data_IF_601402508394
#
_entry.id   IF_601402508394
#
_cell.length_a   1.000
_cell.length_b   1.000
_cell.length_c   1.000
_cell.angle_alpha   90.00
_cell.angle_beta   90.00
_cell.angle_gamma   90.00
#
_symmetry.space_group_name_H-M   'P 1'
#
loop_
_entity.id
_entity.type
_entity.pdbx_description
1 polymer ?
#
# COMPACT_ATOMS: atom_id res chain seq x y z
N UNK A 1 -15.99 -8.21 9.43
CA UNK A 1 -15.81 -9.33 11.04
C UNK A 1 -15.49 -10.10 10.33
N UNK A 2 -15.93 -10.81 9.01
CA UNK A 2 -15.36 -12.24 8.85
C UNK A 2 -13.96 -11.97 8.35
N UNK A 3 -13.64 -11.37 7.55
CA UNK A 3 -12.48 -11.57 7.22
C UNK A 3 -11.11 -11.40 7.68
N UNK A 4 -11.15 -10.81 8.91
CA UNK A 4 -10.07 -10.77 10.47
C UNK A 4 -9.82 -12.43 10.77
N UNK A 5 -10.91 -12.50 10.53
CA UNK A 5 -11.47 -14.18 11.57
C UNK A 5 -10.94 -15.18 9.90
N UNK A 6 -10.90 -15.08 9.21
CA UNK A 6 -10.14 -15.66 7.54
C UNK A 6 -8.77 -15.76 7.67
N UNK A 7 -8.48 -14.85 8.24
CA UNK A 7 -6.89 -14.62 8.20
C UNK A 7 -5.95 -15.30 9.03
N UNK A 8 -6.91 -15.16 10.60
CA UNK A 8 -6.44 -15.37 11.84
C UNK A 8 -6.60 -17.45 11.46
N UNK A 9 -7.70 -18.28 11.06
CA UNK A 9 -7.73 -19.26 10.89
C UNK A 9 -6.75 -19.67 10.10
N UNK A 10 -5.96 -18.99 8.95
CA UNK A 10 -5.08 -19.35 7.92
C UNK A 10 -4.05 -19.77 8.37
N UNK A 11 -3.28 -18.38 9.17
CA UNK A 11 -2.26 -18.40 9.78
C UNK A 11 -2.34 -20.27 11.46
N UNK A 12 -3.55 -20.05 11.99
CA UNK A 12 -3.16 -21.56 12.46
C UNK A 12 -3.13 -22.84 11.69
N UNK A 13 -3.94 -23.35 10.47
CA UNK A 13 -3.63 -24.06 9.46
C UNK A 13 -1.79 -24.15 9.45
N UNK A 14 -1.37 -23.17 9.24
CA UNK A 14 0.49 -22.94 8.29
C UNK A 14 0.59 -23.63 10.05
N UNK A 15 0.54 -23.29 10.95
CA UNK A 15 1.04 -23.39 12.17
C UNK A 15 0.92 -25.42 12.71
N UNK A 16 -0.26 -25.39 12.69
CA UNK A 16 -1.06 -26.92 12.61
C UNK A 16 -0.11 -27.78 11.65
N UNK A 17 -0.23 -27.44 10.39
CA UNK A 17 0.47 -28.45 9.38
C UNK A 17 2.15 -28.43 9.51
N UNK A 18 2.73 -27.29 10.03
CA UNK A 18 4.08 -27.44 10.25
C UNK A 18 4.12 -28.49 12.12
N UNK A 19 3.33 -28.26 12.70
CA UNK A 19 3.29 -29.09 14.11
C UNK A 19 3.04 -30.62 13.41
N UNK A 20 1.89 -30.76 13.03
CA UNK A 20 1.60 -32.37 12.54
C UNK A 20 2.35 -33.31 11.49
N UNK A 21 2.73 -32.32 10.48
CA UNK A 21 3.18 -32.99 9.15
C UNK A 21 4.96 -32.36 9.06
N UNK A 22 5.32 -31.62 9.27
CA UNK A 22 6.66 -30.77 8.96
C UNK A 22 6.37 -29.60 7.79
N UNK A 23 5.14 -29.84 7.30
CA UNK A 23 5.36 -28.82 6.42
C UNK A 23 5.81 -28.06 6.43
N UNK A 24 6.90 -26.79 6.09
CA UNK A 24 7.49 -25.96 6.25
C UNK A 24 6.59 -24.75 5.97
N UNK A 25 6.14 -23.60 6.52
CA UNK A 25 5.22 -22.59 6.02
C UNK A 25 6.26 -21.60 6.59
N UNK A 26 5.60 -20.05 5.41
CA UNK A 26 6.19 -18.97 5.20
C UNK A 26 4.15 -18.02 5.61
N UNK A 27 5.05 -17.17 7.05
CA UNK A 27 3.66 -16.48 7.07
C UNK A 27 3.90 -14.91 7.15
N UNK A 28 3.56 -14.42 6.09
CA UNK A 28 3.16 -13.22 5.92
C UNK A 28 2.13 -12.08 6.18
N UNK A 29 2.04 -10.96 6.99
CA UNK A 29 1.09 -10.52 7.59
C UNK A 29 0.96 -9.08 6.60
N UNK A 30 0.83 -8.85 5.60
CA UNK A 30 1.11 -7.26 4.83
C UNK A 30 0.06 -6.22 5.07
N UNK A 31 1.05 -5.26 4.97
CA UNK A 31 0.47 -3.98 5.47
C UNK A 31 0.22 -3.33 3.39
N UNK A 32 -0.35 -2.08 3.46
CA UNK A 32 -0.72 -1.32 2.15
C UNK A 32 0.43 -1.50 1.52
N UNK A 33 0.07 -2.25 0.40
CA UNK A 33 1.14 -2.46 -0.66
C UNK A 33 0.58 -1.29 -2.15
N UNK A 34 1.28 -0.92 -2.57
CA UNK A 34 1.06 0.16 -3.39
C UNK A 34 2.37 0.01 -4.81
N UNK A 35 2.26 0.12 -5.63
CA UNK A 35 3.34 0.40 -6.75
C UNK A 35 2.80 -0.14 -8.03
N UNK A 36 3.66 0.16 -9.14
CA UNK A 36 3.44 0.07 -10.45
C UNK A 36 3.00 -1.46 -10.85
N UNK A 37 2.10 -1.78 -11.55
CA UNK A 37 1.28 -3.13 -12.18
C UNK A 37 0.07 -3.62 -11.35
N UNK A 38 -0.08 -2.50 -10.09
CA UNK A 38 -0.99 -3.00 -8.86
C UNK A 38 -2.92 -2.01 -9.92
N UNK A 39 -3.63 -2.30 -9.21
CA UNK A 39 -4.62 -1.26 -9.18
C UNK A 39 -4.82 -0.36 -9.46
N UNK A 40 -5.22 0.72 -10.13
CA UNK A 40 -5.36 2.14 -10.34
C UNK A 40 -6.72 2.43 -10.54
N UNK A 41 -7.22 1.91 -11.17
CA UNK A 41 -8.94 2.22 -11.40
C UNK A 41 -9.80 1.13 -10.86
N UNK A 42 -10.83 1.86 -11.10
CA UNK A 42 -12.47 0.43 -10.78
C UNK A 42 -12.42 1.05 -9.43
N UNK A 43 -12.09 1.37 -8.30
CA UNK A 43 -13.21 1.60 -6.80
C UNK A 43 -12.29 0.48 -5.94
N UNK A 44 -11.02 -0.47 -6.69
CA UNK A 44 -10.63 -1.22 -5.94
C UNK A 44 -9.53 -0.50 -5.60
N UNK A 45 -8.88 0.33 -6.07
CA UNK A 45 -7.66 0.93 -5.99
C UNK A 45 -7.25 1.67 -4.55
N UNK A 46 -6.10 1.15 -3.58
CA UNK A 46 -5.45 1.63 -2.55
C UNK A 46 -5.04 3.52 -3.07
N UNK A 47 -5.30 4.02 -1.72
CA UNK A 47 -5.07 5.73 -1.68
C UNK A 47 -3.79 5.80 -1.93
N UNK A 48 -2.59 5.30 -2.03
CA UNK A 48 -1.76 5.85 -3.31
C UNK A 48 -1.96 5.97 -4.68
N UNK A 49 -2.10 5.16 -5.53
CA UNK A 49 -2.97 4.60 -6.52
C UNK A 49 -4.19 5.67 -7.45
N UNK A 50 -5.15 5.74 -6.36
CA UNK A 50 -6.25 6.79 -6.38
C UNK A 50 -6.02 7.83 -6.54
N UNK A 51 -5.08 8.67 -5.40
CA UNK A 51 -4.67 9.96 -5.42
C UNK A 51 -3.54 10.44 -6.57
N UNK A 52 -2.54 9.51 -6.96
CA UNK A 52 -2.37 9.54 -8.80
C UNK A 52 -3.47 9.60 -9.38
N UNK A 53 -4.16 8.88 -9.32
CA UNK A 53 -5.01 8.89 -10.80
C UNK A 53 -6.03 10.30 -10.76
N UNK A 54 -6.62 10.61 -9.35
CA UNK A 54 -7.10 11.73 -9.28
C UNK A 54 -6.26 12.75 -9.81
N UNK A 55 -5.50 13.09 -9.29
CA UNK A 55 -4.36 14.31 -9.61
C UNK A 55 -4.21 14.29 -11.21
N UNK A 56 -4.06 13.31 -12.16
CA UNK A 56 -3.83 13.06 -13.03
C UNK A 56 -4.84 13.46 -14.08
N UNK A 57 -6.44 12.91 -13.29
CA UNK A 57 -7.57 13.19 -13.69
C UNK A 57 -7.64 14.85 -13.94
N UNK A 58 -7.36 15.41 -12.56
CA UNK A 58 -7.49 17.28 -12.89
C UNK A 58 -7.02 17.93 -13.85
N UNK A 59 -5.65 17.36 -13.41
CA UNK A 59 -4.60 18.06 -14.45
C UNK A 59 -5.05 17.51 -16.08
N UNK A 60 -5.76 16.71 -16.47
CA UNK A 60 -6.27 16.35 -18.29
C UNK A 60 -7.43 16.76 -18.27
N UNK A 61 -8.26 17.62 -17.17
CA UNK A 61 -9.19 17.85 -17.41
C UNK A 61 -9.21 19.63 -17.63
N UNK A 62 -8.60 19.86 -16.81
CA UNK A 62 -8.28 21.72 -15.94
C UNK A 62 -9.88 21.62 -14.64
N UNK A 63 -9.86 20.65 -14.38
CA UNK A 63 -11.12 21.27 -12.81
C UNK A 63 -10.57 21.58 -12.00
N UNK A 64 -8.96 21.76 -11.78
CA UNK A 64 -8.62 22.60 -10.58
C UNK A 64 -8.72 22.08 -9.31
N UNK A 65 -9.63 21.06 -8.76
CA UNK A 65 -9.76 20.29 -7.96
C UNK A 65 -9.70 18.82 -7.87
N UNK A 66 -10.02 18.03 -6.50
CA UNK A 66 -9.38 16.76 -5.79
C UNK A 66 -10.67 16.48 -4.79
N UNK A 67 -11.05 15.57 -4.42
CA UNK A 67 -12.30 15.21 -3.92
C UNK A 67 -11.14 13.83 -2.95
N UNK A 68 -11.93 14.17 -1.37
CA UNK A 68 -10.96 13.59 -0.30
C UNK A 68 -11.94 13.01 0.39
N UNK A 69 -11.81 11.60 0.56
CA UNK A 69 -12.53 11.02 1.99
C UNK A 69 -12.46 11.29 3.03
N UNK A 70 -13.76 11.89 3.92
CA UNK A 70 -13.23 12.51 5.35
C UNK A 70 -12.28 13.34 5.08
N UNK A 71 -12.22 13.91 6.38
CA UNK A 71 -11.08 14.95 6.26
C UNK A 71 -9.29 15.43 5.88
N UNK A 72 -9.68 14.26 6.04
CA UNK A 72 -7.64 13.88 5.73
C UNK A 72 -6.33 13.71 6.57
N UNK A 73 -7.15 13.88 7.38
CA UNK A 73 -6.22 13.79 8.62
C UNK A 73 -5.85 11.98 8.79
N UNK A 74 -6.55 10.92 8.76
CA UNK A 74 -6.41 9.76 8.65
C UNK A 74 -5.00 9.41 8.17
N UNK A 75 -4.04 8.54 8.67
CA UNK A 75 -2.79 8.33 8.98
C UNK A 75 -2.62 6.39 8.50
N UNK A 76 -1.78 6.58 7.25
CA UNK A 76 -1.35 4.90 6.79
C UNK A 76 -0.05 5.13 6.77
N UNK A 77 0.25 3.60 6.61
CA UNK A 77 1.44 3.14 5.71
C UNK A 77 1.56 3.08 4.51
N UNK A 78 2.56 3.24 3.22
CA UNK A 78 2.34 2.22 2.50
C UNK A 78 3.49 2.02 1.92
N UNK A 79 3.94 0.12 1.91
CA UNK A 79 4.78 -0.12 1.56
C UNK A 79 4.81 -0.52 0.01
N UNK A 80 6.17 0.08 -0.55
CA UNK A 80 6.26 -0.02 -1.94
C UNK A 80 6.48 -1.45 -2.37
N UNK A 81 6.41 -1.90 -3.65
CA UNK A 81 6.10 -3.30 -4.19
C UNK A 81 7.50 -3.68 -4.26
N UNK A 82 8.57 -3.06 -4.86
CA UNK A 82 9.75 -3.54 -4.88
C UNK A 82 10.07 -4.65 -3.47
N UNK A 83 9.86 -3.66 -2.08
CA UNK A 83 10.24 -4.06 -0.68
C UNK A 83 9.72 -5.29 -0.20
N UNK A 84 8.16 -5.22 -0.47
CA UNK A 84 7.06 -6.21 -0.56
C UNK A 84 7.74 -7.80 -1.67
N UNK A 85 8.25 -7.73 -2.51
CA UNK A 85 8.06 -8.90 -3.32
C UNK A 85 9.95 -9.77 -2.61
N UNK A 86 10.85 -8.06 -2.22
CA UNK A 86 11.92 -8.53 -1.52
C UNK A 86 11.50 -9.07 -0.19
N UNK A 87 10.90 -8.29 0.62
CA UNK A 87 10.34 -9.29 2.10
C UNK A 87 9.61 -10.32 2.05
N UNK A 88 9.19 -11.11 0.80
CA UNK A 88 8.20 -12.42 0.47
C UNK A 88 9.60 -13.40 0.65
N UNK A 89 10.40 -12.52 -0.59
CA UNK A 89 11.71 -13.95 -0.55
C UNK A 89 12.95 -14.22 0.62
N UNK A 90 12.84 -13.46 1.22
CA UNK A 90 13.07 -13.62 2.44
C UNK A 90 12.78 -14.20 3.23
N UNK A 91 11.13 -13.91 3.72
CA UNK A 91 10.83 -14.60 4.84
C UNK A 91 10.80 -16.01 4.17
N UNK A 92 10.28 -16.52 3.01
CA UNK A 92 10.45 -17.67 2.21
C UNK A 92 11.48 -18.53 2.14
N UNK A 93 12.86 -17.97 2.49
CA UNK A 93 14.28 -18.72 2.44
C UNK A 93 14.88 -18.48 3.98
N UNK A 94 14.12 -18.26 4.86
CA UNK A 94 14.84 -18.06 6.18
C UNK A 94 13.82 -19.14 7.28
N UNK A 95 15.01 -20.17 7.88
CA UNK A 95 14.26 -20.75 8.52
C UNK A 95 14.05 -20.75 10.15
N UNK A 96 14.72 -19.26 10.40
CA UNK A 96 13.78 -18.29 11.84
C UNK A 96 12.45 -18.28 11.47
N UNK A 97 11.84 -18.34 10.76
CA UNK A 97 10.22 -17.82 10.44
C UNK A 97 9.36 -19.00 10.26
N UNK A 98 9.87 -20.00 10.07
CA UNK A 98 8.68 -21.23 10.01
C UNK A 98 7.94 -21.22 10.47
N UNK A 99 6.28 -21.31 10.05
CA UNK A 99 5.33 -21.57 10.31
C UNK A 99 5.09 -19.86 11.43
N UNK A 100 5.95 -19.16 11.59
CA UNK A 100 5.65 -17.85 12.82
C UNK A 100 5.36 -16.76 11.00
N UNK A 101 4.46 -16.42 12.25
CA UNK A 101 3.52 -14.98 11.91
C UNK A 101 4.53 -13.58 11.76
N UNK A 102 4.74 -13.04 10.40
CA UNK A 102 5.62 -11.96 10.81
C UNK A 102 5.08 -10.14 10.08
N UNK A 103 5.26 -9.61 10.58
CA UNK A 103 4.11 -8.16 9.67
C UNK A 103 5.60 -8.05 8.99
N UNK A 104 4.98 -7.67 7.48
CA UNK A 104 5.77 -6.80 6.52
C UNK A 104 4.77 -5.63 5.58
N UNK A 105 5.61 -4.68 6.07
CA UNK A 105 4.94 -3.13 6.14
C UNK A 105 5.92 -2.07 6.19
N UNK A 106 5.58 -0.78 5.80
CA UNK A 106 6.25 0.33 5.93
C UNK A 106 5.73 0.68 7.38
N UNK A 107 7.23 1.48 8.21
CA UNK A 107 6.77 2.42 9.43
C UNK A 107 6.67 3.43 9.06
N UNK A 108 6.95 4.37 8.05
CA UNK A 108 6.74 5.56 7.36
C UNK A 108 4.85 5.81 7.53
N UNK A 109 4.61 6.80 8.28
CA UNK A 109 3.11 7.32 8.02
C UNK A 109 3.25 8.42 7.90
N UNK A 110 1.95 8.29 7.12
CA UNK A 110 1.72 9.71 6.45
C UNK A 110 0.21 9.91 6.21
N UNK A 111 -0.48 11.22 6.54
CA UNK A 111 -1.93 11.35 6.22
C UNK A 111 -1.98 11.04 4.68
N UNK A 112 -3.37 11.22 4.93
CA UNK A 112 -3.80 11.24 3.35
C UNK A 112 -3.83 13.16 2.94
N UNK A 113 -3.68 13.89 3.46
CA UNK A 113 -3.80 15.08 3.17
C UNK A 113 -2.15 15.22 2.38
N UNK A 114 -1.04 14.97 2.86
CA UNK A 114 0.23 15.08 2.74
C UNK A 114 0.44 13.77 1.98
N UNK A 115 -0.57 13.00 1.61
CA UNK A 115 -0.18 11.84 0.54
C UNK A 115 -0.62 12.86 -0.92
N UNK A 116 -2.16 13.78 -0.89
CA UNK A 116 -2.17 14.26 -2.20
C UNK A 116 -1.27 15.65 -1.95
N UNK A 117 -0.79 16.32 -0.88
CA UNK A 117 0.46 17.02 -1.15
C UNK A 117 1.92 16.94 -1.91
N UNK A 118 2.19 15.31 -1.67
CA UNK A 118 2.75 14.87 -2.01
C UNK A 118 3.30 14.66 -3.69
N UNK A 119 1.42 14.09 -4.10
CA UNK A 119 1.41 13.87 -5.55
C UNK A 119 1.33 15.24 -5.96
N UNK A 120 0.82 16.24 -5.55
CA UNK A 120 0.25 17.17 -5.89
C UNK A 120 1.63 18.15 -6.32
N UNK A 121 3.03 18.13 -5.81
CA UNK A 121 4.42 18.11 -5.88
C UNK A 121 4.87 17.23 -7.16
N UNK A 122 4.26 16.05 -7.33
CA UNK A 122 5.23 15.09 -8.25
C UNK A 122 4.55 15.21 -9.54
N UNK A 123 3.57 15.75 -9.73
CA UNK A 123 2.49 16.21 -10.59
C UNK A 123 2.97 17.84 -10.90
N UNK A 124 3.09 18.66 -10.66
CA UNK A 124 3.81 19.40 -10.71
C UNK A 124 2.64 21.08 -10.53
N UNK A 125 1.10 20.34 -9.91
CA UNK A 125 0.07 21.10 -9.79
C UNK A 125 -0.38 21.29 -8.26
N UNK A 126 -1.40 22.26 -8.14
CA UNK A 126 -1.76 22.83 -6.69
C UNK A 126 -2.83 22.86 -7.31
N UNK A 127 -4.20 21.87 -6.82
CA UNK A 127 -5.81 21.53 -6.73
C UNK A 127 -6.64 21.91 -5.33
N UNK A 128 -7.35 22.53 -5.81
CA UNK A 128 -7.97 22.94 -4.77
C UNK A 128 -9.17 21.43 -4.02
N UNK A 129 -8.78 21.27 -2.61
CA UNK A 129 -9.68 20.22 -1.66
C UNK A 129 -10.57 20.32 -1.45
N UNK A 130 -11.64 19.17 -1.93
CA UNK A 130 -13.03 19.00 -1.44
C UNK A 130 -12.77 18.00 -0.52
N UNK A 131 -13.66 18.37 0.98
CA UNK A 131 -13.94 16.99 1.65
C UNK A 131 -15.07 16.13 1.42
N UNK A 132 -15.49 14.95 1.28
CA UNK A 132 -16.56 13.80 1.76
C UNK A 132 -16.70 13.78 3.45
N UNK A 133 -17.04 14.25 3.77
CA UNK A 133 -16.80 13.96 5.93
C UNK A 133 -17.39 12.83 5.64
N UNK A 134 -18.32 12.44 5.26
CA UNK A 134 -19.59 11.29 5.08
C UNK A 134 -19.02 9.60 4.44
N UNK A 135 -18.57 10.26 3.94
CA UNK A 135 -17.52 8.56 2.81
C UNK A 135 -16.85 7.82 4.23
N UNK A 136 -16.66 6.64 4.07
CA UNK A 136 -15.89 5.89 5.05
C UNK A 136 -14.46 6.34 4.67
N UNK A 137 -13.91 6.16 6.49
CA UNK A 137 -12.28 6.38 6.44
C UNK A 137 -11.45 5.27 6.77
N UNK A 138 -12.56 4.06 7.69
CA UNK A 138 -11.50 3.32 8.33
C UNK A 138 -11.31 3.70 10.14
N UNK A 139 -9.85 3.33 9.75
CA UNK A 139 -9.36 3.65 11.71
C UNK A 139 -8.41 4.86 11.25
N UNK A 140 -8.43 5.51 12.31
CA UNK A 140 -7.85 6.73 12.73
C UNK A 140 -6.13 6.44 11.85
N UNK A 141 -5.60 5.88 12.70
CA UNK A 141 -3.69 5.78 12.30
C UNK A 141 -3.33 3.78 12.21
N UNK A 142 -2.63 3.48 11.08
CA UNK A 142 -2.08 2.09 11.09
C UNK A 142 -0.57 2.21 10.66
N UNK A 143 0.39 1.63 10.77
CA UNK A 143 1.40 1.62 10.57
C UNK A 143 2.01 -0.07 11.01
N UNK A 144 3.56 -0.53 10.09
CA UNK A 144 3.59 -1.57 10.73
C UNK A 144 4.33 -1.45 11.87
N UNK A 145 4.60 -2.52 12.76
CA UNK A 145 5.55 -2.72 13.71
C UNK A 145 6.67 -3.55 13.49
N UNK A 146 7.93 -3.36 12.85
CA UNK A 146 8.88 -4.13 12.64
C UNK A 146 9.85 -4.44 13.02
N UNK A 147 9.70 -4.63 14.51
CA UNK A 147 10.91 -4.77 15.62
C UNK A 147 11.19 -6.27 15.28
N UNK A 148 10.60 -7.36 14.93
CA UNK A 148 10.84 -8.41 14.59
C UNK A 148 11.24 -9.03 13.22
N UNK A 149 10.88 -8.21 11.70
CA UNK A 149 11.64 -8.60 11.02
C UNK A 149 12.74 -7.63 11.10
N UNK A 150 13.17 -7.03 11.82
CA UNK A 150 14.31 -5.96 11.66
C UNK A 150 15.11 -7.06 12.38
N UNK A 151 15.12 -7.67 13.84
CA UNK A 151 15.83 -8.66 14.58
C UNK A 151 15.88 -9.91 13.89
N UNK A 152 15.31 -10.63 13.01
CA UNK A 152 15.46 -11.46 12.46
C UNK A 152 16.15 -11.52 11.17
N UNK A 153 15.60 -10.84 10.12
CA UNK A 153 16.43 -10.50 8.99
C UNK A 153 17.17 -9.42 8.84
N UNK A 154 17.14 -8.62 9.87
CA UNK A 154 18.25 -7.68 9.66
C UNK A 154 18.24 -6.60 8.76
N UNK A 155 16.67 -6.51 8.09
CA UNK A 155 16.04 -5.72 7.14
C UNK A 155 14.70 -5.60 7.59
N UNK A 156 14.53 -3.83 7.00
CA UNK A 156 12.79 -3.23 7.14
C UNK A 156 12.78 -3.04 5.75
N UNK A 157 11.34 -2.86 5.04
CA UNK A 157 11.04 -2.19 3.83
C UNK A 157 11.61 -0.46 4.32
N UNK A 158 12.29 -0.07 3.20
CA UNK A 158 13.04 0.69 3.51
C UNK A 158 13.29 2.48 2.36
N UNK A 159 12.34 1.39 1.42
CA UNK A 159 12.07 2.57 0.12
C UNK A 159 11.27 3.48 0.21
N UNK A 160 12.07 5.45 0.37
CA UNK A 160 10.89 5.77 0.84
C UNK A 160 9.92 6.14 0.17
N UNK A 161 8.87 6.78 0.84
CA UNK A 161 7.15 7.09 -0.03
C UNK A 161 7.69 7.60 -1.38
N UNK A 162 7.67 9.21 -0.99
CA UNK A 162 8.25 9.90 -2.40
C UNK A 162 8.68 9.10 -3.35
N UNK A 163 10.04 8.50 -3.36
CA UNK A 163 10.57 7.68 -4.30
C UNK A 163 9.74 6.76 -4.62
N UNK A 164 8.94 6.03 -4.41
CA UNK A 164 7.94 4.86 -4.72
C UNK A 164 6.42 5.77 -4.92
N UNK A 165 6.39 6.82 -5.12
CA UNK A 165 5.27 7.28 -5.64
C UNK A 165 5.36 7.73 -6.26
N UNK A 166 7.19 8.76 -6.96
CA UNK A 166 7.17 9.03 -8.10
C UNK A 166 6.75 7.94 -9.25
N UNK A 167 7.48 6.67 -9.24
CA UNK A 167 7.29 5.51 -9.67
C UNK A 167 6.01 5.22 -10.28
N UNK A 168 5.03 5.76 -9.30
CA UNK A 168 3.64 4.77 -9.24
C UNK A 168 3.22 5.72 -10.20
N UNK A 169 3.47 6.92 -9.88
CA UNK A 169 2.55 7.69 -10.82
C UNK A 169 3.15 8.31 -11.88
N UNK A 170 4.14 7.90 -12.47
CA UNK A 170 4.92 8.03 -13.84
C UNK A 170 4.50 6.51 -14.92
N UNK A 171 4.01 5.94 -13.61
CA UNK A 171 3.48 4.67 -14.61
C UNK A 171 1.60 4.46 -14.68
N UNK A 172 0.88 5.25 -13.66
CA UNK A 172 -0.56 5.22 -13.91
C UNK A 172 -0.31 6.27 -14.75
N UNK A 173 0.61 7.53 -15.12
CA UNK A 173 -0.02 8.84 -15.95
C UNK A 173 0.33 7.97 -17.39
N UNK A 174 1.15 7.02 -17.37
CA UNK A 174 1.31 6.61 -19.12
C UNK A 174 0.02 5.35 -18.89
N UNK A 175 -0.28 5.04 -17.98
CA UNK A 175 -1.58 3.96 -18.54
C UNK A 175 -2.77 4.47 -18.62
N UNK A 176 -3.11 5.66 -17.94
CA UNK A 176 -4.42 6.69 -17.64
C UNK A 176 -4.05 7.46 -19.43
N UNK A 177 -3.18 7.65 -20.17
CA UNK A 177 -3.04 8.39 -21.19
C UNK A 177 -3.12 7.27 -22.47
N UNK A 178 -2.87 6.29 -22.56
CA UNK A 178 -2.07 5.14 -23.25
C UNK A 178 -3.74 4.76 -23.43
N UNK A 179 -4.58 4.07 -22.36
CA UNK A 179 -6.39 3.74 -22.14
C UNK A 179 -6.84 5.33 -22.94
N UNK A 180 -6.62 6.37 -22.61
CA UNK A 180 -7.18 7.65 -23.62
C UNK A 180 -7.00 7.34 -24.79
N UNK A 181 -6.27 7.64 -25.40
CA UNK A 181 -5.29 7.02 -26.97
C UNK A 181 -6.08 5.64 -27.27
N UNK A 182 -6.81 4.76 -26.52
CA UNK A 182 -7.03 3.50 -27.00
C UNK A 182 -6.10 2.28 -26.88
N UNK A 183 -5.11 2.63 -26.40
CA UNK A 183 -3.47 1.50 -26.93
C UNK A 183 -4.09 0.35 -25.79
N UNK A 184 -3.80 -0.53 -25.95
CA UNK A 184 -3.87 -1.65 -24.84
C UNK A 184 -3.17 -2.24 -23.82
#
# INVERSE_FOLDING_TARGET
RGYGWEKLMSEMFCEEYWAERGMETAIARFHNVYGPFGTWDGGREKAPAAMCRKVIEAKDTGSGAIEIWGDGSQTRSFMYIADCTKGIDMIAHTDDLIATPINLGSSELISINDLVSMVEKIAGVTLERSYKLDAPTGVAGRNSDNTMIQSILKWEPNTPLEDGMKKTYAWIEKQYFDRKAGKR
#
